data_IF_786759343827
#
_entry.id   IF_786759343827
#
_cell.length_a   1.000
_cell.length_b   1.000
_cell.length_c   1.000
_cell.angle_alpha   90.00
_cell.angle_beta   90.00
_cell.angle_gamma   90.00
#
_symmetry.space_group_name_H-M   'P 1'
#
loop_
_entity.id
_entity.type
_entity.pdbx_description
1 polymer ?
#
# COMPACT_ATOMS: atom_id res chain seq x y z
N UNK A 1 -1.82 -10.70 -9.24
CA UNK A 1 -0.69 -11.34 -8.50
C UNK A 1 -0.93 -11.19 -6.72
N UNK A 2 -0.10 -11.87 -6.12
CA UNK A 2 -0.45 -12.42 -4.82
C UNK A 2 0.75 -11.15 -4.13
N UNK A 3 0.23 -10.53 -2.84
CA UNK A 3 1.02 -9.87 -2.18
C UNK A 3 0.25 -9.58 -0.55
N UNK A 4 1.17 -9.14 0.12
CA UNK A 4 0.97 -9.09 1.84
C UNK A 4 0.39 -7.88 2.12
N UNK A 5 -0.79 -7.35 2.18
CA UNK A 5 -1.72 -6.09 2.92
C UNK A 5 -1.77 -6.15 4.34
N UNK A 6 -1.07 -5.67 5.13
CA UNK A 6 -0.77 -5.43 6.54
C UNK A 6 -1.14 -7.45 7.75
N UNK A 7 0.17 -8.17 6.77
CA UNK A 7 0.26 -9.45 7.04
C UNK A 7 -0.82 -10.15 7.01
N UNK A 8 -1.70 -9.95 5.64
CA UNK A 8 -3.07 -10.55 5.32
C UNK A 8 -2.55 -10.86 3.42
N UNK A 9 -2.31 -12.23 3.46
CA UNK A 9 -2.39 -12.18 1.95
C UNK A 9 -4.01 -11.72 0.95
N UNK A 10 -3.36 -11.53 -0.22
CA UNK A 10 -4.30 -10.66 -1.19
C UNK A 10 -3.73 -10.96 -2.26
N UNK A 11 -4.89 -11.18 -3.01
CA UNK A 11 -4.53 -11.22 -4.66
C UNK A 11 -5.16 -10.30 -5.24
N UNK A 12 -4.46 -9.28 -6.32
CA UNK A 12 -4.50 -7.85 -6.96
C UNK A 12 -4.42 -7.68 -7.94
N UNK A 13 -5.24 -6.85 -8.64
CA UNK A 13 -4.34 -6.96 -10.50
C UNK A 13 -3.85 -5.50 -10.40
N UNK A 14 -3.44 -4.79 -9.13
CA UNK A 14 -2.61 -3.52 -9.04
C UNK A 14 -1.33 -3.93 -9.38
N UNK A 15 -0.86 -3.20 -10.27
CA UNK A 15 0.86 -2.99 -10.80
C UNK A 15 2.10 -1.92 -10.19
N UNK A 16 0.68 -1.32 -9.20
CA UNK A 16 1.57 0.10 -8.57
C UNK A 16 0.94 0.37 -7.19
N UNK A 17 1.51 0.99 -6.31
CA UNK A 17 0.64 1.12 -5.04
C UNK A 17 -0.33 1.86 -4.94
N UNK A 18 -0.54 2.86 -6.11
CA UNK A 18 -2.25 3.90 -5.72
C UNK A 18 -3.27 2.74 -6.45
N UNK A 19 -2.72 1.83 -7.24
CA UNK A 19 -3.63 1.28 -7.90
C UNK A 19 -4.57 0.34 -6.73
N UNK A 20 -3.37 0.10 -5.78
CA UNK A 20 -3.66 -1.18 -4.67
C UNK A 20 -4.39 -0.22 -3.62
N UNK A 21 -3.98 0.60 -3.40
CA UNK A 21 -4.90 1.49 -3.07
C UNK A 21 -6.43 1.95 -3.44
N UNK A 22 -6.08 2.08 -3.92
CA UNK A 22 -7.83 1.83 -4.90
C UNK A 22 -8.64 0.83 -4.83
N UNK A 23 -7.94 -0.30 -5.40
CA UNK A 23 -8.73 -1.77 -4.99
C UNK A 23 -9.49 -1.86 -3.98
N UNK A 24 -8.25 -1.63 -2.97
CA UNK A 24 -8.79 -1.82 -1.16
C UNK A 24 -9.60 -0.41 -1.18
N UNK A 25 -10.04 -0.13 -1.38
CA UNK A 25 -11.06 1.38 -0.97
C UNK A 25 -10.28 1.95 0.10
N UNK A 26 -9.27 2.27 -0.33
CA UNK A 26 -8.28 2.58 1.50
C UNK A 26 -8.68 4.51 1.01
N UNK A 27 -8.86 5.24 2.14
CA UNK A 27 -8.58 6.51 1.84
C UNK A 27 -7.12 6.87 1.77
N UNK A 28 -6.80 7.68 0.41
CA UNK A 28 -5.61 8.07 0.08
C UNK A 28 -5.13 9.17 0.94
N UNK A 29 -6.14 10.14 1.92
CA UNK A 29 -5.43 11.15 3.10
C UNK A 29 -5.36 9.94 4.80
N UNK A 30 -4.37 10.84 5.31
CA UNK A 30 -4.20 10.17 6.41
C UNK A 30 -3.39 8.33 6.74
N UNK A 31 -3.34 7.99 5.41
CA UNK A 31 -2.81 7.08 5.68
C UNK A 31 -1.03 7.20 4.96
N UNK A 32 -0.06 6.05 5.46
CA UNK A 32 0.87 5.98 4.68
C UNK A 32 1.12 4.70 4.15
N UNK A 33 1.84 4.27 3.42
CA UNK A 33 2.23 3.02 2.91
C UNK A 33 3.78 2.72 2.85
N UNK A 34 4.54 1.47 3.49
CA UNK A 34 5.39 0.40 2.96
C UNK A 34 5.38 -0.07 2.54
N UNK A 35 6.30 -1.00 1.62
CA UNK A 35 6.66 -2.00 1.06
C UNK A 35 8.07 -2.67 1.59
N UNK A 36 8.16 -3.64 2.28
CA UNK A 36 9.60 -4.06 2.68
C UNK A 36 9.86 -3.64 3.79
N UNK A 37 9.12 -3.00 4.58
CA UNK A 37 9.65 -1.97 5.50
C UNK A 37 10.36 -0.78 4.99
N UNK A 38 9.81 -0.64 3.67
CA UNK A 38 10.64 0.89 3.22
C UNK A 38 9.31 1.57 3.14
N UNK A 39 9.12 2.87 4.06
CA UNK A 39 7.80 4.17 3.10
C UNK A 39 8.02 4.10 2.20
N UNK A 40 7.01 4.28 1.42
CA UNK A 40 6.64 4.67 -0.08
C UNK A 40 6.21 6.16 0.09
N UNK A 41 6.77 7.16 -0.12
CA UNK A 41 5.81 8.58 -0.22
C UNK A 41 4.48 8.33 -1.15
N UNK A 42 3.69 9.33 -0.74
CA UNK A 42 2.30 9.56 -1.88
C UNK A 42 2.34 10.11 -3.28
N UNK A 43 3.68 10.99 -3.86
CA UNK A 43 3.99 11.04 -4.39
C UNK A 43 4.63 9.59 -5.35
N UNK A 44 5.64 8.90 -5.20
CA UNK A 44 5.56 7.83 -5.58
C UNK A 44 5.12 6.67 -5.47
N UNK A 45 3.75 6.76 -5.35
CA UNK A 45 2.81 5.63 -5.40
C UNK A 45 2.29 5.30 -7.02
N UNK A 46 2.62 5.81 -7.62
CA UNK A 46 2.23 6.23 -9.16
C UNK A 46 3.34 5.34 -9.59
N UNK A 47 4.74 5.52 -9.44
CA UNK A 47 5.87 4.93 -10.25
C UNK A 47 6.38 4.07 -9.05
N UNK A 48 5.73 3.47 -7.89
CA UNK A 48 6.29 2.43 -7.19
C UNK A 48 5.59 1.54 -7.58
N UNK A 49 6.44 0.03 -8.48
CA UNK A 49 5.83 -0.96 -9.00
C UNK A 49 5.73 -1.95 -7.86
N UNK A 50 4.52 -2.47 -8.01
CA UNK A 50 4.20 -3.93 -6.91
C UNK A 50 4.94 -4.63 -7.12
N UNK A 51 5.69 -6.26 -6.68
CA UNK A 51 5.84 -7.50 -7.17
C UNK A 51 4.98 -8.16 -6.28
N UNK A 52 5.17 -9.79 -6.95
CA UNK A 52 4.66 -10.90 -5.97
C UNK A 52 5.23 -10.82 -5.19
N UNK A 53 4.78 -11.18 -4.04
CA UNK A 53 5.28 -11.10 -2.78
C UNK A 53 5.66 -10.53 -1.70
N UNK A 54 5.29 -9.28 -2.35
CA UNK A 54 5.50 -8.04 -1.63
C UNK A 54 4.60 -8.01 -0.20
N UNK A 55 5.32 -7.34 0.94
CA UNK A 55 4.87 -6.92 2.02
C UNK A 55 4.50 -5.63 2.71
N UNK A 56 3.43 -4.81 1.95
CA UNK A 56 2.44 -3.83 2.12
C UNK A 56 2.13 -3.65 3.70
N UNK A 57 2.53 -2.62 3.94
CA UNK A 57 1.83 -2.05 5.57
C UNK A 57 0.96 -0.86 5.50
N UNK A 58 -0.05 -0.80 5.57
CA UNK A 58 -0.85 0.45 5.46
C UNK A 58 -1.00 0.78 7.02
N UNK A 59 -0.50 2.06 7.05
CA UNK A 59 -0.15 2.40 8.29
C UNK A 59 -1.27 4.03 8.62
N UNK A 60 -2.55 3.94 9.18
CA UNK A 60 -3.41 5.10 9.66
C UNK A 60 -2.67 6.27 10.72
N UNK A 61 -2.04 7.07 10.62
CA UNK A 61 -2.29 8.37 11.39
C UNK A 61 -3.29 8.68 11.54
N UNK A 62 -3.58 8.07 13.46
CA UNK A 62 -4.73 8.69 14.30
C UNK A 62 -3.92 9.89 14.22
N UNK A 63 -4.26 10.84 14.10
CA UNK A 63 -4.39 12.44 14.76
C UNK A 63 -5.33 12.16 16.12
N UNK A 64 -4.48 12.06 17.35
CA UNK A 64 -5.26 12.15 18.82
C UNK A 64 -4.80 13.55 19.46
N UNK A 65 -5.77 13.66 19.97
CA UNK A 65 -6.12 15.19 20.07
C UNK A 65 -5.54 15.45 21.58
#
# INVERSE_FOLDING_TARGET
MNVFVNQKAQETAATHVAGLVEELALPAEGIAVAINNRIVRRPEWETTLLAEGDRLTVIRAVCGG
#
